data_IF_260504111590
#
_entry.id   IF_260504111590
#
_cell.length_a   1.000
_cell.length_b   1.000
_cell.length_c   1.000
_cell.angle_alpha   90.00
_cell.angle_beta   90.00
_cell.angle_gamma   90.00
#
_symmetry.space_group_name_H-M   'P 1'
#
loop_
_entity.id
_entity.type
_entity.pdbx_description
1 polymer ?
#
# COMPACT_ATOMS: atom_id res chain seq x y z
N UNK A 1 8.87 1.02 -13.71
CA UNK A 1 9.09 -0.49 -14.80
C UNK A 1 7.49 -0.55 -15.39
N UNK A 2 6.34 -0.44 -15.12
CA UNK A 2 5.11 -0.40 -15.96
C UNK A 2 4.70 -0.20 -17.43
N UNK A 3 5.13 1.75 -17.45
CA UNK A 3 4.70 2.05 -18.19
C UNK A 3 6.16 1.49 -19.40
N UNK A 4 7.36 1.28 -18.89
CA UNK A 4 8.04 0.62 -20.07
C UNK A 4 7.72 -0.75 -20.48
N UNK A 5 6.71 -1.36 -19.36
CA UNK A 5 6.65 -2.71 -20.01
C UNK A 5 5.04 -2.89 -20.96
N UNK A 6 4.34 -1.42 -20.80
CA UNK A 6 2.91 -1.56 -21.70
C UNK A 6 3.60 -0.54 -23.17
N UNK A 7 4.92 -0.45 -23.18
CA UNK A 7 5.28 0.28 -24.33
C UNK A 7 6.26 -0.74 -25.12
N UNK A 8 6.33 -1.92 -24.81
CA UNK A 8 7.29 -2.80 -24.96
C UNK A 8 6.72 -4.76 -25.10
N UNK A 9 5.16 -3.87 -24.77
CA UNK A 9 4.39 -5.42 -24.84
C UNK A 9 5.26 -6.19 -23.79
N UNK A 10 5.15 -6.13 -22.59
CA UNK A 10 5.98 -7.12 -21.39
C UNK A 10 5.11 -6.62 -20.01
N UNK A 11 5.84 -7.47 -19.34
CA UNK A 11 5.13 -6.99 -17.90
C UNK A 11 6.34 -6.47 -16.83
N UNK A 12 5.79 -6.01 -15.60
CA UNK A 12 6.60 -4.77 -15.02
C UNK A 12 7.85 -5.93 -14.42
N UNK A 13 7.50 -7.16 -13.78
CA UNK A 13 8.48 -7.93 -13.48
C UNK A 13 9.68 -8.40 -14.22
N UNK A 14 9.13 -8.38 -15.41
CA UNK A 14 10.32 -8.47 -16.47
C UNK A 14 11.08 -7.18 -16.43
N UNK A 15 10.53 -6.13 -16.91
CA UNK A 15 11.33 -4.88 -17.26
C UNK A 15 12.00 -4.83 -16.07
N UNK A 16 11.57 -4.83 -14.78
CA UNK A 16 11.88 -4.86 -13.39
C UNK A 16 13.37 -5.76 -13.44
N UNK A 17 13.58 -6.84 -13.64
CA UNK A 17 14.68 -7.85 -13.98
C UNK A 17 15.47 -7.83 -15.02
N UNK A 18 15.20 -6.99 -16.35
CA UNK A 18 15.93 -6.39 -17.36
C UNK A 18 16.70 -4.73 -16.93
N UNK A 19 16.31 -3.66 -15.98
CA UNK A 19 16.84 -3.37 -15.83
C UNK A 19 17.96 -2.97 -14.69
N UNK A 20 17.44 -3.99 -14.09
CA UNK A 20 18.36 -4.32 -12.50
C UNK A 20 19.58 -5.15 -13.18
N UNK A 21 19.91 -5.92 -14.08
CA UNK A 21 20.29 -6.64 -15.14
C UNK A 21 21.23 -5.84 -15.71
N UNK A 22 21.09 -4.41 -16.37
CA UNK A 22 21.63 -3.63 -16.86
C UNK A 22 22.26 -2.49 -15.92
N UNK A 23 21.99 -2.92 -14.84
CA UNK A 23 22.39 -1.98 -13.48
C UNK A 23 22.13 -0.79 -13.68
N UNK A 24 20.97 -0.61 -14.12
CA UNK A 24 20.04 1.07 -13.76
C UNK A 24 18.91 0.63 -12.39
N UNK A 25 19.50 1.43 -11.68
CA UNK A 25 18.86 1.06 -10.82
C UNK A 25 18.67 2.83 -10.09
N UNK A 26 17.85 3.23 -9.23
CA UNK A 26 17.54 4.50 -8.87
C UNK A 26 18.38 4.83 -7.67
N UNK A 27 18.66 5.63 -7.03
CA UNK A 27 19.87 6.02 -5.98
C UNK A 27 18.69 7.20 -5.76
N UNK A 28 18.69 7.55 -4.05
CA UNK A 28 17.97 8.29 -2.91
C UNK A 28 18.96 9.05 -2.52
N UNK A 29 18.10 10.74 -3.06
CA UNK A 29 18.79 11.89 -2.59
C UNK A 29 18.15 12.19 -0.88
N UNK A 30 18.90 13.26 -0.51
CA UNK A 30 18.24 13.73 0.66
C UNK A 30 17.85 15.04 0.36
N UNK A 31 16.80 15.31 0.70
CA UNK A 31 16.24 16.70 0.84
C UNK A 31 17.09 17.63 1.72
N UNK A 32 17.96 18.28 0.73
CA UNK A 32 18.35 20.35 0.91
C UNK A 32 17.28 20.86 1.64
N UNK A 33 17.70 21.34 2.96
CA UNK A 33 16.92 22.22 3.68
C UNK A 33 17.98 23.17 4.27
N UNK A 34 19.27 23.10 3.83
CA UNK A 34 20.21 24.21 4.17
C UNK A 34 20.67 25.30 3.00
N UNK A 35 20.31 25.36 1.90
CA UNK A 35 20.92 25.52 0.74
C UNK A 35 21.95 25.45 -0.09
N UNK A 36 22.82 23.77 0.43
CA UNK A 36 23.95 23.48 0.18
C UNK A 36 24.99 24.86 0.94
N UNK A 37 24.21 25.08 1.90
CA UNK A 37 25.33 26.32 2.93
C UNK A 37 26.02 25.11 3.52
N UNK A 38 25.23 23.86 4.46
CA UNK A 38 25.93 23.10 5.22
C UNK A 38 25.48 21.47 4.54
N UNK A 39 26.06 20.24 5.25
CA UNK A 39 25.10 19.27 4.80
C UNK A 39 23.74 18.93 5.48
N UNK A 40 23.31 18.61 5.37
CA UNK A 40 22.28 18.50 5.57
C UNK A 40 22.05 16.57 6.32
N UNK A 41 21.47 17.40 7.44
CA UNK A 41 21.02 15.76 8.10
C UNK A 41 19.38 15.23 8.30
N UNK A 42 18.58 15.70 7.40
CA UNK A 42 17.01 15.48 7.61
C UNK A 42 16.34 13.91 6.96
N UNK A 43 15.46 13.69 7.74
CA UNK A 43 15.15 12.32 7.44
C UNK A 43 14.74 12.53 6.26
N UNK A 44 14.21 12.80 5.27
CA UNK A 44 13.56 13.09 4.09
C UNK A 44 14.27 12.55 2.78
N UNK A 45 14.00 11.54 2.18
CA UNK A 45 14.78 11.33 1.55
C UNK A 45 13.90 10.23 -0.14
N UNK A 46 14.36 10.94 -1.38
CA UNK A 46 13.49 10.84 -3.02
C UNK A 46 14.19 10.36 -3.52
N UNK A 47 13.62 9.44 -3.98
CA UNK A 47 14.42 8.75 -5.94
C UNK A 47 14.68 9.45 -7.18
N UNK A 48 16.13 9.61 -7.62
CA UNK A 48 16.50 9.92 -8.95
C UNK A 48 17.02 9.15 -9.85
N UNK A 49 17.41 8.88 -11.25
CA UNK A 49 18.27 8.38 -11.33
C UNK A 49 19.56 9.09 -11.62
N UNK A 50 20.43 8.85 -10.75
CA UNK A 50 22.01 9.65 -10.60
C UNK A 50 22.42 8.88 -10.05
N UNK A 51 24.20 9.05 -10.14
CA UNK A 51 25.46 8.74 -9.98
C UNK A 51 25.27 8.06 -8.23
N UNK A 52 25.05 9.42 -7.18
CA UNK A 52 25.58 9.34 -6.03
C UNK A 52 23.97 8.78 -5.26
N UNK A 53 24.36 7.60 -4.29
CA UNK A 53 23.16 7.64 -3.44
C UNK A 53 23.17 8.18 -1.90
N UNK A 54 22.99 8.95 -0.78
CA UNK A 54 22.78 9.73 -0.04
C UNK A 54 22.01 9.12 1.01
N UNK A 55 21.05 7.83 0.45
CA UNK A 55 20.27 7.40 1.34
C UNK A 55 21.40 6.47 2.88
N UNK A 56 22.49 6.30 2.87
CA UNK A 56 23.32 5.91 3.77
C UNK A 56 22.57 4.81 4.54
N UNK A 57 22.03 3.10 3.96
CA UNK A 57 21.55 2.55 5.04
C UNK A 57 22.04 2.11 6.61
N UNK A 58 21.77 2.53 7.87
CA UNK A 58 22.42 1.45 8.65
C UNK A 58 22.39 -0.27 8.80
N UNK A 59 22.98 -0.56 9.92
CA UNK A 59 23.19 -2.29 9.91
C UNK A 59 22.03 -2.55 11.10
N UNK A 60 21.61 -1.46 11.87
CA UNK A 60 20.32 -1.27 12.35
C UNK A 60 19.25 -2.33 11.77
N UNK A 61 18.59 -3.44 12.99
CA UNK A 61 16.85 -3.44 12.54
C UNK A 61 16.13 -2.71 12.04
N UNK A 62 15.48 -3.07 11.30
CA UNK A 62 14.81 -2.21 10.60
C UNK A 62 13.55 -2.51 10.01
N UNK A 63 12.12 -1.61 10.52
CA UNK A 63 10.96 -2.26 10.12
C UNK A 63 10.53 -1.06 9.06
N UNK A 64 9.55 -1.28 8.04
CA UNK A 64 9.30 -0.69 7.21
C UNK A 64 7.60 -0.88 6.72
N UNK A 65 7.33 0.87 6.86
CA UNK A 65 5.91 1.00 7.63
C UNK A 65 5.79 1.90 6.19
N UNK A 66 4.30 1.39 5.11
CA UNK A 66 3.96 2.32 4.12
C UNK A 66 2.72 2.98 4.54
N UNK A 67 3.07 4.43 4.21
CA UNK A 67 1.62 5.34 4.61
C UNK A 67 0.52 5.11 3.80
N UNK A 68 -0.55 5.84 4.10
CA UNK A 68 -1.87 6.38 2.88
C UNK A 68 -1.66 7.12 1.71
N UNK A 69 -0.74 7.20 1.23
CA UNK A 69 -0.32 8.32 0.00
C UNK A 69 -1.69 9.07 0.31
N UNK A 70 -2.04 9.50 -0.69
CA UNK A 70 -2.59 10.58 -1.38
C UNK A 70 -4.13 10.59 -0.57
N UNK A 71 -4.82 11.94 -0.02
CA UNK A 71 -6.17 11.87 1.00
C UNK A 71 -7.17 11.33 0.14
N UNK A 72 -7.92 10.42 0.61
CA UNK A 72 -8.90 10.05 -0.74
C UNK A 72 -10.37 10.13 0.00
N UNK A 73 -11.69 10.50 -0.40
CA UNK A 73 -12.68 10.39 -0.36
C UNK A 73 -12.68 9.22 0.27
N UNK A 74 -13.91 9.48 1.71
CA UNK A 74 -13.91 8.24 2.49
C UNK A 74 -12.91 7.93 3.10
N UNK A 75 -11.89 8.59 3.19
CA UNK A 75 -10.58 8.36 3.85
C UNK A 75 -10.12 9.01 5.34
N UNK A 76 -10.12 9.02 5.93
CA UNK A 76 -9.89 9.57 7.45
C UNK A 76 -8.58 9.52 7.78
N UNK A 77 -8.37 10.62 9.21
CA UNK A 77 -6.50 10.80 9.59
C UNK A 77 -6.73 9.56 10.38
N UNK A 78 -7.25 8.54 10.78
CA UNK A 78 -6.83 7.28 10.98
C UNK A 78 -6.22 6.07 10.63
N UNK A 79 -5.72 6.25 9.55
CA UNK A 79 -5.04 5.72 8.64
C UNK A 79 -3.53 6.50 8.85
N UNK A 80 -3.11 7.42 8.73
CA UNK A 80 -2.06 8.32 8.79
C UNK A 80 -1.99 8.11 10.27
N UNK A 81 -2.65 7.97 11.63
CA UNK A 81 -2.44 8.27 13.14
C UNK A 81 -1.83 6.82 13.03
N UNK A 82 -2.14 5.89 12.46
CA UNK A 82 -1.98 4.20 12.65
C UNK A 82 -0.57 4.47 12.30
N UNK A 83 -0.14 5.02 11.41
CA UNK A 83 1.23 4.52 10.88
C UNK A 83 1.83 5.83 11.41
N UNK A 84 1.66 6.65 12.49
CA UNK A 84 2.63 7.56 13.41
C UNK A 84 2.78 6.64 14.50
N UNK A 85 1.80 5.70 14.88
CA UNK A 85 2.08 4.97 16.40
C UNK A 85 2.41 3.72 15.83
N UNK A 86 2.47 3.43 14.84
CA UNK A 86 3.31 1.97 14.60
C UNK A 86 5.24 2.62 14.33
N UNK A 87 5.40 3.78 13.79
CA UNK A 87 6.38 4.23 13.97
C UNK A 87 7.13 4.30 15.42
N UNK A 88 6.06 4.95 16.23
CA UNK A 88 6.62 4.97 17.77
C UNK A 88 6.91 3.64 18.37
N UNK A 89 6.12 3.02 18.35
CA UNK A 89 6.06 1.41 18.92
C UNK A 89 7.39 0.39 18.01
N UNK A 90 7.77 0.75 16.75
CA UNK A 90 8.62 0.24 15.97
C UNK A 90 9.99 0.92 17.02
N UNK A 91 10.17 1.93 17.21
CA UNK A 91 10.99 2.82 17.72
C UNK A 91 11.27 2.21 19.37
N UNK A 92 10.33 1.84 20.02
CA UNK A 92 10.40 1.05 21.02
C UNK A 92 10.73 0.27 21.56
N UNK A 93 10.59 -0.94 20.31
CA UNK A 93 10.95 -2.11 20.27
C UNK A 93 12.76 -2.00 19.70
N UNK A 94 13.27 -0.70 19.30
CA UNK A 94 14.32 -1.16 19.50
C UNK A 94 14.82 -1.33 17.67
N UNK A 95 13.78 -0.87 17.04
CA UNK A 95 14.37 -1.20 15.89
C UNK A 95 14.33 0.43 15.34
N UNK A 96 14.84 0.58 14.01
CA UNK A 96 14.71 1.71 13.08
C UNK A 96 13.79 1.93 12.19
N UNK A 97 13.08 2.74 12.33
CA UNK A 97 11.78 3.05 11.90
C UNK A 97 11.90 3.48 10.50
N UNK A 98 10.72 2.80 9.28
CA UNK A 98 11.17 3.73 7.90
C UNK A 98 10.20 3.71 7.46
N UNK A 99 9.26 4.82 6.91
CA UNK A 99 8.55 5.64 6.51
C UNK A 99 8.39 5.75 5.33
N UNK A 100 7.37 5.37 4.55
CA UNK A 100 6.92 5.42 2.98
C UNK A 100 5.70 6.28 2.50
N UNK A 101 5.82 7.04 2.04
CA UNK A 101 4.71 8.11 1.91
C UNK A 101 4.88 9.01 1.21
N UNK A 102 4.01 9.44 0.30
CA UNK A 102 3.61 10.43 -0.63
C UNK A 102 2.93 11.91 -0.23
N UNK A 103 2.51 12.06 1.04
CA UNK A 103 1.37 12.93 1.41
C UNK A 103 2.26 13.85 1.90
N UNK A 104 2.72 14.96 1.93
CA UNK A 104 3.31 16.20 2.84
C UNK A 104 2.90 16.92 3.79
N UNK A 105 1.24 16.54 3.80
CA UNK A 105 0.60 17.38 4.59
C UNK A 105 -0.34 15.94 5.55
N UNK A 106 0.58 15.43 5.99
CA UNK A 106 0.08 14.25 7.09
C UNK A 106 1.70 14.24 8.50
N UNK A 107 0.88 13.69 9.63
CA UNK A 107 1.85 13.59 10.38
C UNK A 107 3.46 12.27 10.46
N UNK A 108 2.62 11.63 9.66
CA UNK A 108 3.59 10.49 9.40
C UNK A 108 4.61 10.73 8.74
N UNK A 109 4.49 12.18 7.91
CA UNK A 109 5.73 12.40 7.13
C UNK A 109 6.20 13.78 8.07
N UNK A 110 6.43 13.99 9.07
CA UNK A 110 7.13 14.83 10.38
C UNK A 110 8.32 14.23 9.97
N UNK A 111 9.36 15.52 10.50
CA UNK A 111 10.36 15.17 10.67
C UNK A 111 11.42 14.07 11.57
N UNK A 112 10.38 13.87 12.37
CA UNK A 112 10.34 13.31 13.97
C UNK A 112 9.45 12.28 14.05
N UNK A 113 9.16 12.03 12.93
CA UNK A 113 7.97 10.70 13.38
C UNK A 113 8.61 9.54 12.99
N UNK A 114 9.63 9.43 12.52
CA UNK A 114 10.54 8.06 11.77
C UNK A 114 11.79 8.41 11.58
N UNK A 115 12.12 7.74 11.86
CA UNK A 115 14.03 7.64 11.74
C UNK A 115 14.81 7.70 10.50
N UNK A 116 13.57 7.24 9.44
CA UNK A 116 13.87 7.36 7.31
C UNK A 116 12.51 7.83 7.15
N UNK A 117 12.39 8.48 6.49
CA UNK A 117 11.33 8.92 5.64
C UNK A 117 11.77 9.22 4.10
N UNK A 118 11.04 8.34 3.61
CA UNK A 118 11.25 8.31 2.10
C UNK A 118 9.79 8.47 1.48
N UNK A 119 10.25 10.26 0.86
CA UNK A 119 9.05 10.66 0.36
C UNK A 119 8.62 9.99 -1.25
N UNK A 120 7.99 9.07 -1.53
CA UNK A 120 8.11 8.05 -2.79
C UNK A 120 6.49 7.72 -3.09
N UNK A 121 5.91 7.53 -4.01
CA UNK A 121 4.32 7.18 -4.64
C UNK A 121 4.67 5.85 -3.96
N UNK A 122 3.28 5.17 -3.29
CA UNK A 122 3.42 3.78 -3.04
C UNK A 122 2.82 3.36 -4.48
N UNK A 123 3.78 2.76 -5.36
CA UNK A 123 3.54 2.10 -6.10
C UNK A 123 4.46 0.53 -5.68
N UNK A 124 4.32 -0.56 -6.50
CA UNK A 124 5.40 -1.93 -6.48
C UNK A 124 6.76 -1.42 -7.00
N UNK A 125 7.39 -0.23 -7.70
CA UNK A 125 8.66 -0.26 -8.13
C UNK A 125 9.01 0.18 -7.19
N UNK A 126 8.37 1.58 -6.43
CA UNK A 126 9.14 2.86 -5.67
C UNK A 126 9.40 2.09 -4.07
N UNK A 127 8.28 1.00 -3.53
CA UNK A 127 8.51 0.56 -2.68
C UNK A 127 9.53 -0.97 -2.35
N UNK A 128 9.89 -1.61 -3.68
CA UNK A 128 10.61 -2.64 -3.59
C UNK A 128 12.08 -1.78 -3.92
N UNK A 129 12.18 -0.93 -4.56
CA UNK A 129 13.56 0.10 -4.74
C UNK A 129 14.06 0.06 -3.19
N UNK A 130 13.05 0.45 -1.94
CA UNK A 130 13.44 1.20 -0.95
C UNK A 130 13.81 -0.19 -0.06
N UNK A 131 12.54 -1.39 -0.25
CA UNK A 131 13.12 -2.48 0.32
C UNK A 131 14.79 -3.46 -0.30
N UNK A 132 15.04 -2.76 -1.43
CA UNK A 132 15.81 -3.52 -1.71
C UNK A 132 17.52 -2.77 -1.47
N UNK A 133 17.53 -1.56 -1.00
CA UNK A 133 18.02 -0.70 -0.72
C UNK A 133 18.26 -0.67 1.25
N UNK A 134 17.11 -0.73 1.72
CA UNK A 134 17.30 -0.73 3.02
C UNK A 134 17.24 -2.11 3.94
N UNK A 135 16.30 -3.13 3.10
CA UNK A 135 16.38 -4.76 3.06
C UNK A 135 16.12 -4.55 4.79
N UNK A 136 14.58 -4.19 4.94
CA UNK A 136 14.17 -4.22 6.64
C UNK A 136 13.61 -5.74 6.98
N UNK A 137 13.87 -5.70 7.98
CA UNK A 137 13.57 -7.21 8.78
C UNK A 137 11.74 -7.68 8.47
N UNK A 138 10.86 -6.60 8.05
CA UNK A 138 9.58 -6.29 8.32
C UNK A 138 8.88 -5.29 7.69
N UNK A 139 7.80 -5.34 6.66
CA UNK A 139 6.83 -4.63 6.03
C UNK A 139 5.39 -4.73 6.47
N UNK A 140 5.21 -3.21 7.22
CA UNK A 140 3.96 -3.23 7.66
C UNK A 140 3.08 -2.45 6.33
N UNK A 141 1.84 -2.90 6.26
CA UNK A 141 0.72 -2.52 5.14
C UNK A 141 -0.61 -2.59 5.41
N UNK A 142 -1.13 -2.80 6.39
CA UNK A 142 -2.24 -2.71 7.18
C UNK A 142 -2.67 -1.65 7.55
N UNK A 143 -1.79 -0.38 7.94
CA UNK A 143 -2.65 0.45 8.54
C UNK A 143 -2.63 1.86 7.86
N UNK A 144 -2.00 1.74 6.32
CA UNK A 144 -1.98 3.06 5.74
C UNK A 144 -3.38 2.90 4.43
N UNK A 145 -4.00 2.32 5.26
CA UNK A 145 -5.70 1.88 3.96
C UNK A 145 -4.93 1.25 2.56
N UNK A 146 -6.50 1.60 1.83
CA UNK A 146 -6.78 0.86 0.65
C UNK A 146 -5.28 0.99 -0.37
N UNK A 147 -4.27 2.22 -0.18
CA UNK A 147 -3.14 2.12 -1.17
C UNK A 147 -2.11 0.92 -0.68
N UNK A 148 -1.82 0.76 0.39
CA UNK A 148 -0.33 -0.02 0.57
C UNK A 148 -1.58 -1.42 0.49
N UNK A 149 -2.68 -1.44 1.12
CA UNK A 149 -3.32 -3.25 1.36
C UNK A 149 -3.71 -3.86 -0.44
N UNK A 150 -3.72 -2.76 -1.76
CA UNK A 150 -3.30 -3.18 -2.89
C UNK A 150 -1.98 -3.49 -3.77
N UNK A 151 -1.16 -3.45 -2.71
CA UNK A 151 0.22 -3.53 -2.97
C UNK A 151 0.18 -5.01 -1.92
N UNK A 152 -0.10 -5.25 -0.87
CA UNK A 152 0.18 -6.84 -0.05
C UNK A 152 0.68 -7.73 -0.64
N UNK A 153 -0.50 -8.11 -1.50
CA UNK A 153 -0.15 -9.53 -2.49
C UNK A 153 1.27 -9.18 -3.75
N UNK A 154 1.21 -8.16 -4.09
CA UNK A 154 2.34 -8.38 -4.98
C UNK A 154 3.67 -7.88 -5.27
N UNK A 155 3.69 -7.43 -3.19
CA UNK A 155 4.97 -7.13 -2.92
C UNK A 155 5.24 -8.70 -1.64
N UNK A 156 4.33 -9.23 -1.69
CA UNK A 156 4.40 -10.81 -0.88
C UNK A 156 5.02 -11.61 -2.13
N UNK A 157 4.37 -11.77 -3.06
CA UNK A 157 4.85 -12.70 -4.26
C UNK A 157 6.23 -12.07 -4.75
N UNK A 158 6.51 -10.82 -4.80
CA UNK A 158 7.57 -10.44 -4.85
C UNK A 158 9.09 -10.70 -3.84
N UNK A 159 8.77 -11.34 -2.99
CA UNK A 159 9.55 -11.56 -1.85
C UNK A 159 9.83 -10.70 -0.68
N UNK A 160 8.47 -10.00 -0.34
CA UNK A 160 9.13 -8.48 1.00
C UNK A 160 8.51 -9.20 1.76
N UNK A 161 9.20 -9.06 2.85
CA UNK A 161 8.76 -9.66 4.69
C UNK A 161 7.62 -9.28 5.26
N UNK A 162 6.88 -9.34 4.56
CA UNK A 162 4.97 -8.76 5.14
C UNK A 162 5.35 -9.12 6.21
N UNK A 163 4.79 -8.75 7.51
CA UNK A 163 4.67 -8.93 8.70
C UNK A 163 2.96 -8.27 8.95
N UNK A 164 2.98 -8.73 10.51
CA UNK A 164 1.94 -8.02 10.93
C UNK A 164 0.27 -8.77 10.34
N UNK A 165 -0.80 -7.97 9.54
CA UNK A 165 -1.41 -8.82 9.33
C UNK A 165 -1.57 -9.29 7.64
N UNK A 166 -1.15 -10.83 7.48
CA UNK A 166 -0.95 -11.53 5.93
C UNK A 166 -2.01 -11.05 5.20
N UNK A 167 -1.51 -11.12 3.63
CA UNK A 167 -1.96 -10.33 2.74
C UNK A 167 -3.01 -11.61 2.12
N UNK A 168 -3.23 -12.77 2.66
CA UNK A 168 -4.50 -13.62 2.45
C UNK A 168 -5.52 -13.21 3.76
N UNK A 169 -5.40 -13.02 4.27
CA UNK A 169 -6.06 -12.21 5.77
C UNK A 169 -6.45 -11.12 5.45
N UNK A 170 -6.10 -10.22 4.55
CA UNK A 170 -6.28 -9.11 4.02
C UNK A 170 -7.50 -9.52 2.93
N UNK A 171 -7.27 -9.49 2.07
CA UNK A 171 -7.93 -10.32 1.28
C UNK A 171 -9.09 -11.37 1.40
N UNK A 172 -9.24 -12.19 2.32
CA UNK A 172 -10.22 -12.52 3.18
C UNK A 172 -11.37 -10.99 3.51
N UNK A 173 -10.92 -10.47 4.29
CA UNK A 173 -11.69 -9.33 4.65
C UNK A 173 -12.00 -8.22 3.77
N UNK A 174 -11.63 -7.86 2.67
CA UNK A 174 -11.58 -7.58 1.58
C UNK A 174 -12.54 -8.13 0.46
N UNK A 175 -12.70 -9.15 -0.19
CA UNK A 175 -13.20 -9.73 -0.89
C UNK A 175 -14.51 -10.24 -0.46
N UNK A 176 -15.11 -10.15 -1.35
CA UNK A 176 -17.15 -10.08 -0.69
C UNK A 176 -17.42 -11.39 -0.51
N UNK A 177 -16.71 -12.48 -1.24
CA UNK A 177 -16.91 -14.13 -1.45
C UNK A 177 -16.61 -14.50 -0.31
N UNK A 178 -15.41 -14.24 -0.38
CA UNK A 178 -14.28 -14.78 1.14
C UNK A 178 -15.08 -14.75 1.99
N UNK A 179 -15.27 -13.13 2.36
CA UNK A 179 -15.81 -13.08 3.64
C UNK A 179 -17.44 -13.55 4.06
N UNK A 180 -18.08 -13.33 2.92
CA UNK A 180 -19.34 -14.12 2.84
C UNK A 180 -19.30 -15.63 3.45
N UNK A 181 -18.40 -16.19 2.64
CA UNK A 181 -18.19 -17.74 3.59
C UNK A 181 -17.19 -17.87 4.50
N UNK A 182 -16.67 -16.68 4.95
CA UNK A 182 -16.12 -16.90 6.65
C UNK A 182 -17.00 -16.46 6.96
N UNK A 183 -18.03 -15.62 7.16
CA UNK A 183 -19.26 -15.37 7.78
C UNK A 183 -19.97 -16.57 8.23
N UNK A 184 -20.47 -17.11 7.21
CA UNK A 184 -21.33 -18.62 7.16
C UNK A 184 -20.61 -19.54 7.73
N UNK A 185 -19.26 -19.89 7.55
CA UNK A 185 -18.67 -20.50 8.50
C UNK A 185 -18.83 -20.46 9.61
N UNK A 186 -18.59 -19.29 10.17
CA UNK A 186 -18.85 -18.70 11.94
C UNK A 186 -19.91 -18.56 12.40
N UNK A 187 -21.43 -18.94 11.62
CA UNK A 187 -22.29 -19.28 12.10
C UNK A 187 -22.95 -17.52 12.31
N UNK A 188 -22.23 -16.83 11.90
CA UNK A 188 -22.82 -15.52 12.24
C UNK A 188 -23.68 -15.11 11.31
N UNK A 189 -24.61 -13.78 11.87
CA UNK A 189 -25.62 -13.36 10.85
C UNK A 189 -25.32 -12.37 10.45
N UNK A 190 -25.94 -12.34 9.05
CA UNK A 190 -25.28 -11.88 7.76
C UNK A 190 -26.86 -11.08 7.10
N UNK A 191 -27.28 -9.95 6.25
CA UNK A 191 -28.13 -9.99 5.70
C UNK A 191 -28.30 -10.80 4.12
N UNK A 192 -29.25 -11.36 3.61
CA UNK A 192 -29.11 -11.88 2.23
C UNK A 192 -28.68 -10.94 1.72
N UNK A 193 -27.48 -11.78 0.69
CA UNK A 193 -26.67 -11.30 -0.26
C UNK A 193 -25.93 -11.99 -0.98
N UNK A 194 -25.74 -11.90 -2.56
CA UNK A 194 -25.23 -12.62 -3.18
C UNK A 194 -23.99 -11.89 -4.27
N UNK A 195 -22.79 -12.51 -4.64
CA UNK A 195 -21.52 -11.89 -5.39
C UNK A 195 -22.03 -12.18 -6.57
N UNK A 196 -21.56 -11.29 -7.58
CA UNK A 196 -21.60 -11.94 -9.00
C UNK A 196 -20.73 -10.99 -9.91
N UNK A 197 -20.03 -11.69 -10.95
CA UNK A 197 -18.85 -11.49 -11.37
C UNK A 197 -19.17 -11.20 -12.82
N UNK A 198 -20.58 -11.00 -13.18
CA UNK A 198 -20.68 -10.79 -14.83
C UNK A 198 -22.26 -9.93 -15.15
N UNK A 199 -22.70 -9.04 -15.38
CA UNK A 199 -23.81 -8.74 -15.87
C UNK A 199 -24.94 -9.16 -15.50
N UNK A 200 -24.72 -10.62 -16.66
CA UNK A 200 -25.80 -11.70 -16.94
C UNK A 200 -25.69 -12.65 -15.18
N UNK A 201 -24.70 -12.55 -14.27
CA UNK A 201 -25.06 -13.35 -13.27
C UNK A 201 -25.68 -12.30 -12.29
N UNK A 202 -25.18 -11.07 -12.34
CA UNK A 202 -25.88 -10.14 -11.48
C UNK A 202 -27.76 -9.92 -11.53
N UNK A 203 -28.00 -10.15 -12.54
CA UNK A 203 -29.73 -10.28 -13.55
C UNK A 203 -30.50 -11.35 -12.54
N UNK A 204 -29.37 -12.38 -13.12
CA UNK A 204 -30.40 -13.89 -12.24
C UNK A 204 -30.66 -13.80 -10.88
N UNK A 205 -29.72 -13.20 -10.14
CA UNK A 205 -28.75 -12.98 -8.81
C UNK A 205 -29.99 -12.27 -8.30
N UNK A 206 -29.93 -10.86 -8.64
CA UNK A 206 -30.97 -10.20 -8.32
C UNK A 206 -32.10 -10.25 -7.79
N UNK A 207 -33.23 -11.25 -8.62
CA UNK A 207 -33.88 -11.64 -8.60
C UNK A 207 -34.10 -12.57 -7.13
N UNK A 208 -33.12 -13.06 -7.05
CA UNK A 208 -33.58 -13.65 -5.98
C UNK A 208 -33.03 -12.70 -4.37
N UNK A 209 -32.39 -11.72 -4.57
CA UNK A 209 -32.36 -10.78 -3.35
C UNK A 209 -33.52 -10.30 -2.92
N UNK A 210 -34.34 -9.90 -4.72
CA UNK A 210 -35.22 -8.79 -4.11
C UNK A 210 -35.12 -7.68 -3.61
N UNK A 211 -36.15 -6.69 -5.04
CA UNK A 211 -35.62 -5.35 -5.24
C UNK A 211 -36.50 -4.49 -3.48
N UNK A 212 -35.63 -3.28 -3.02
CA UNK A 212 -34.49 -2.78 -3.84
C UNK A 212 -33.47 -3.17 -2.97
N UNK A 213 -32.39 -3.24 -4.13
CA UNK A 213 -31.28 -4.04 -3.33
C UNK A 213 -30.12 -2.98 -3.74
N UNK A 214 -28.96 -3.26 -3.14
CA UNK A 214 -27.55 -2.83 -2.91
C UNK A 214 -26.98 -2.81 -3.51
N UNK A 215 -26.17 -2.40 -4.70
CA UNK A 215 -24.76 -3.01 -5.00
C UNK A 215 -23.85 -2.03 -4.93
N UNK A 216 -22.70 -3.15 -4.56
CA UNK A 216 -21.44 -2.56 -3.89
C UNK A 216 -20.16 -3.69 -4.65
N UNK A 217 -19.16 -2.63 -5.56
CA UNK A 217 -18.40 -3.95 -5.79
C UNK A 217 -17.42 -3.59 -4.49
N UNK A 218 -16.47 -4.86 -4.82
CA UNK A 218 -15.14 -5.17 -3.55
C UNK A 218 -14.34 -4.40 -3.60
N UNK A 219 -13.79 -3.84 -2.75
CA UNK A 219 -12.26 -3.23 -2.85
C UNK A 219 -12.35 -1.81 -3.06
N UNK A 220 -13.62 -1.06 -2.00
CA UNK A 220 -13.78 0.31 -2.62
C UNK A 220 -14.37 0.94 -1.18
N UNK A 221 -14.11 1.66 -0.36
CA UNK A 221 -14.06 2.80 0.77
C UNK A 221 -15.10 3.53 0.27
N UNK A 222 -15.89 4.32 1.28
CA UNK A 222 -16.81 5.56 1.09
C UNK A 222 -17.32 5.57 0.24
N UNK A 223 -18.18 4.05 -0.07
CA UNK A 223 -19.53 4.25 -0.72
C UNK A 223 -19.81 4.15 -2.17
N UNK A 224 -18.13 4.44 -2.51
CA UNK A 224 -17.92 4.56 -3.98
C UNK A 224 -18.65 3.50 -4.94
N UNK A 225 -19.24 4.09 -6.04
CA UNK A 225 -19.45 3.62 -6.79
C UNK A 225 -20.71 2.02 -5.90
N UNK A 226 -21.44 2.34 -5.28
CA UNK A 226 -22.63 1.95 -4.42
C UNK A 226 -23.76 2.50 -5.06
N UNK A 227 -24.84 1.73 -5.31
CA UNK A 227 -26.25 2.70 -6.05
C UNK A 227 -27.61 1.03 -5.39
N UNK A 228 -28.31 2.09 -5.10
CA UNK A 228 -29.68 1.28 -4.73
C UNK A 228 -30.63 1.38 -6.28
N UNK A 229 -30.64 0.14 -6.55
CA UNK A 229 -31.29 -0.85 -7.14
C UNK A 229 -32.89 -1.40 -6.91
N UNK A 230 -33.89 -0.63 -8.07
CA UNK A 230 -35.14 -0.79 -7.87
C UNK A 230 -35.82 -2.11 -8.90
N UNK A 231 -35.04 -2.36 -10.13
CA UNK A 231 -35.75 -2.86 -11.17
C UNK A 231 -34.52 -3.38 -11.64
N UNK A 232 -34.77 -4.14 -12.92
CA UNK A 232 -33.61 -5.14 -13.94
C UNK A 232 -33.32 -3.86 -14.51
N UNK A 233 -33.72 -2.46 -15.03
CA UNK A 233 -33.49 -1.33 -16.16
C UNK A 233 -32.48 -0.72 -15.00
#
# INVERSE_FOLDING_TARGET
DIRLAELLESDELTMRAKRKALKINPVFKRVDTCAAEFETSTAYLYSTYEEECESRPTNRRKILILGSGPNRIGQGIEFDYCCVHASFAVAECGYESIMVNCNPETVSTDYDTSDRLYFEPLTFEDVMEIIDIEKPEGVIVQFGGQTPLKLAKKLLDAGAPIIGTLPDSIDKAEDRERFKNLVTKLNYLQPYNEVANSLDEALRKAKKVTYPIVVRPSYVLGGRAMEIIYNDE
#
